data_IF_314025136807
#
_entry.id   IF_314025136807
#
_cell.length_a   1.000
_cell.length_b   1.000
_cell.length_c   1.000
_cell.angle_alpha   90.00
_cell.angle_beta   90.00
_cell.angle_gamma   90.00
#
_symmetry.space_group_name_H-M   'P 1'
#
loop_
_entity.id
_entity.type
_entity.pdbx_description
1 polymer ?
#
# COMPACT_ATOMS: atom_id res chain seq x y z
N UNK A 1 -22.52 1.86 24.84
CA UNK A 1 -23.78 2.38 23.85
C UNK A 1 -23.89 3.81 23.49
N UNK A 2 -22.86 4.88 24.02
CA UNK A 2 -22.70 6.15 23.76
C UNK A 2 -22.46 6.28 21.85
N UNK A 3 -21.24 5.21 21.73
CA UNK A 3 -20.25 5.01 20.45
C UNK A 3 -21.38 4.69 19.64
N UNK A 4 -22.36 3.72 19.91
CA UNK A 4 -23.57 3.45 19.01
C UNK A 4 -24.69 4.09 18.57
N UNK A 5 -24.38 5.44 19.13
CA UNK A 5 -26.14 6.14 18.74
C UNK A 5 -27.09 5.90 19.84
N UNK A 6 -27.37 4.96 20.49
CA UNK A 6 -28.37 4.48 20.90
C UNK A 6 -28.53 5.03 22.44
N UNK A 7 -29.53 6.09 22.94
CA UNK A 7 -30.40 6.26 23.55
C UNK A 7 -31.29 5.07 24.31
N UNK A 8 -30.81 5.01 25.75
CA UNK A 8 -31.57 4.19 26.88
C UNK A 8 -33.40 4.31 26.32
N UNK A 9 -33.83 3.79 26.83
CA UNK A 9 -35.35 3.84 26.91
C UNK A 9 -35.77 3.93 28.49
N UNK A 10 -36.36 5.20 28.19
CA UNK A 10 -36.98 6.04 29.99
C UNK A 10 -37.86 5.26 30.22
N UNK A 11 -37.78 3.97 30.84
CA UNK A 11 -39.45 3.74 31.29
C UNK A 11 -39.17 3.59 32.92
N UNK A 12 -40.02 3.86 33.73
CA UNK A 12 -40.35 4.00 34.85
C UNK A 12 -41.45 2.74 35.08
N UNK A 13 -40.82 1.66 36.20
CA UNK A 13 -41.10 0.21 36.88
C UNK A 13 -41.22 0.38 38.17
N UNK A 14 -42.40 0.45 37.81
CA UNK A 14 -43.05 0.00 38.90
C UNK A 14 -42.81 -1.67 39.72
N UNK A 15 -42.39 -1.61 41.15
CA UNK A 15 -41.77 -3.16 41.19
C UNK A 15 -42.63 -4.64 40.91
N UNK A 16 -42.38 -5.64 40.54
CA UNK A 16 -42.91 -6.97 40.59
C UNK A 16 -41.92 -7.58 39.82
N UNK A 17 -41.27 -8.12 41.58
CA UNK A 17 -40.93 -9.83 41.74
C UNK A 17 -39.33 -10.06 40.69
N UNK A 18 -38.82 -9.36 40.53
CA UNK A 18 -37.30 -9.96 39.59
C UNK A 18 -36.43 -10.53 40.17
N UNK A 19 -36.70 -11.69 39.92
CA UNK A 19 -35.36 -12.67 40.08
C UNK A 19 -33.68 -12.10 39.53
N UNK A 20 -32.93 -11.43 40.95
CA UNK A 20 -32.53 -10.42 40.28
C UNK A 20 -31.12 -11.40 40.08
N UNK A 21 -31.16 -12.29 40.68
CA UNK A 21 -29.66 -13.73 40.14
C UNK A 21 -29.80 -13.78 38.66
N UNK A 22 -30.95 -14.14 38.17
CA UNK A 22 -31.19 -14.56 36.77
C UNK A 22 -31.02 -13.75 36.09
N UNK A 23 -31.30 -12.12 36.54
CA UNK A 23 -31.03 -10.93 35.54
C UNK A 23 -29.45 -10.67 35.85
N UNK A 24 -28.42 -11.36 37.08
CA UNK A 24 -27.31 -10.78 37.03
C UNK A 24 -26.41 -11.58 36.41
N UNK A 25 -26.76 -13.02 36.17
CA UNK A 25 -26.47 -13.86 35.40
C UNK A 25 -26.37 -13.69 33.84
N UNK A 26 -27.69 -13.72 33.41
CA UNK A 26 -27.96 -12.97 31.45
C UNK A 26 -27.37 -11.67 31.22
N UNK A 27 -26.74 -10.85 32.36
CA UNK A 27 -26.50 -9.53 32.12
C UNK A 27 -24.55 -9.79 31.57
N UNK A 28 -23.87 -10.74 32.96
CA UNK A 28 -22.52 -10.84 32.75
C UNK A 28 -22.60 -12.24 31.37
N UNK A 29 -23.39 -12.73 30.88
CA UNK A 29 -23.46 -13.41 29.35
C UNK A 29 -23.83 -12.13 28.61
N UNK A 30 -24.33 -11.59 28.57
CA UNK A 30 -24.37 -10.67 27.44
C UNK A 30 -23.31 -9.52 27.27
N UNK A 31 -23.11 -8.81 28.14
CA UNK A 31 -21.33 -8.39 28.42
C UNK A 31 -19.84 -8.90 28.04
N UNK A 32 -20.30 -10.77 28.36
CA UNK A 32 -19.20 -10.89 27.51
C UNK A 32 -18.95 -11.20 25.91
N UNK A 33 -20.64 -11.26 25.63
CA UNK A 33 -20.43 -11.69 24.33
C UNK A 33 -20.63 -10.73 23.27
N UNK A 34 -21.23 -9.26 24.23
CA UNK A 34 -20.59 -8.05 23.80
C UNK A 34 -18.75 -7.42 23.50
N UNK A 35 -17.99 -8.28 24.22
CA UNK A 35 -16.98 -7.85 24.46
C UNK A 35 -15.91 -8.39 23.38
N UNK A 36 -16.51 -10.00 23.03
CA UNK A 36 -16.01 -10.82 21.88
C UNK A 36 -16.60 -10.33 20.82
N UNK A 37 -17.60 -10.03 20.30
CA UNK A 37 -18.41 -9.06 19.05
C UNK A 37 -17.31 -8.09 19.11
N UNK A 38 -17.35 -6.83 20.00
CA UNK A 38 -15.94 -5.96 20.10
C UNK A 38 -14.83 -6.12 19.47
N UNK A 39 -13.93 -6.78 20.25
CA UNK A 39 -12.64 -7.20 19.61
C UNK A 39 -12.52 -7.75 18.32
N UNK A 40 -13.81 -8.76 17.88
CA UNK A 40 -13.68 -9.22 16.54
C UNK A 40 -13.97 -8.21 15.33
N UNK A 41 -14.87 -7.42 15.69
CA UNK A 41 -14.75 -6.29 15.05
C UNK A 41 -14.04 -5.75 14.61
N UNK A 42 -13.07 -4.82 15.69
CA UNK A 42 -11.79 -4.70 15.82
C UNK A 42 -10.62 -5.62 14.97
N UNK A 43 -10.59 -6.86 15.34
CA UNK A 43 -9.60 -7.72 14.27
C UNK A 43 -9.96 -7.73 12.73
N UNK A 44 -11.29 -7.43 12.25
CA UNK A 44 -11.67 -7.75 11.21
C UNK A 44 -11.75 -6.33 10.58
N UNK A 45 -11.67 -5.14 11.16
CA UNK A 45 -11.72 -4.04 10.50
C UNK A 45 -10.19 -3.35 10.31
N UNK A 46 -9.33 -4.34 11.42
CA UNK A 46 -7.79 -3.86 10.79
C UNK A 46 -7.56 -4.75 9.82
N UNK A 47 -7.50 -6.34 9.23
CA UNK A 47 -7.48 -7.14 8.42
C UNK A 47 -8.04 -6.87 7.52
N UNK A 48 -9.25 -6.02 6.87
CA UNK A 48 -9.92 -5.52 6.13
C UNK A 48 -8.84 -4.32 5.52
N UNK A 49 -8.24 -3.28 6.20
CA UNK A 49 -7.86 -1.95 5.97
C UNK A 49 -6.39 -2.72 5.33
N UNK A 50 -5.80 -3.67 6.16
CA UNK A 50 -4.49 -4.52 5.15
C UNK A 50 -4.48 -4.57 4.00
N UNK A 51 -5.76 -5.50 3.67
CA UNK A 51 -6.27 -6.20 2.37
C UNK A 51 -6.62 -4.95 1.25
N UNK A 52 -6.75 -4.06 1.90
CA UNK A 52 -7.42 -2.76 1.46
C UNK A 52 -5.96 -1.93 0.80
N UNK A 53 -5.45 -1.78 1.33
CA UNK A 53 -3.97 -1.40 1.16
C UNK A 53 -2.94 -2.15 0.72
N UNK A 54 -2.81 -3.32 0.26
CA UNK A 54 -2.08 -4.63 -0.26
C UNK A 54 -2.57 -3.99 -1.52
N UNK A 55 -4.27 -4.39 -1.76
CA UNK A 55 -5.07 -4.51 -3.61
C UNK A 55 -4.47 -2.81 -4.27
N UNK A 56 -4.18 -1.96 -3.54
CA UNK A 56 -3.94 -0.60 -3.71
C UNK A 56 -2.83 -0.73 -4.55
N UNK A 57 -1.82 -1.23 -3.39
CA UNK A 57 -0.27 -1.44 -3.98
C UNK A 57 -0.51 -1.84 -5.56
N UNK A 58 -1.03 -3.88 -5.37
CA UNK A 58 -1.00 -4.57 -6.45
C UNK A 58 -1.46 -3.88 -7.88
N UNK A 59 -2.49 -2.78 -7.76
CA UNK A 59 -2.81 -2.06 -8.92
C UNK A 59 -1.86 -1.79 -9.50
N UNK A 60 -1.41 -0.25 -8.67
CA UNK A 60 -0.42 0.84 -9.17
C UNK A 60 0.84 0.33 -9.61
N UNK A 61 1.32 -1.04 -8.85
CA UNK A 61 2.60 -2.18 -9.51
C UNK A 61 2.20 -2.67 -11.13
N UNK A 62 0.61 -2.68 -11.61
CA UNK A 62 0.45 -2.96 -12.59
C UNK A 62 0.58 -2.20 -13.43
N UNK A 63 -0.42 -1.08 -13.27
CA UNK A 63 -0.04 0.54 -14.30
C UNK A 63 1.32 0.71 -14.53
N UNK A 64 2.04 0.50 -13.45
CA UNK A 64 4.10 1.00 -13.60
C UNK A 64 4.37 -0.34 -14.44
N UNK A 65 4.36 -1.13 -14.40
CA UNK A 65 4.90 -2.42 -15.19
C UNK A 65 4.85 -2.12 -16.40
N UNK A 66 2.69 -2.18 -17.02
CA UNK A 66 2.41 -1.72 -17.91
C UNK A 66 3.21 -0.68 -18.85
N UNK A 67 2.64 0.59 -17.93
CA UNK A 67 3.83 1.70 -18.79
C UNK A 67 5.05 1.58 -18.80
N UNK A 68 5.95 0.98 -18.26
CA UNK A 68 7.33 0.78 -18.82
C UNK A 68 7.78 -0.16 -19.48
N UNK A 69 6.60 -1.31 -19.51
CA UNK A 69 6.59 -1.91 -21.00
C UNK A 69 6.55 -1.43 -22.28
N UNK A 70 5.41 -1.12 -22.32
CA UNK A 70 4.86 0.27 -23.48
C UNK A 70 6.40 1.26 -23.86
N UNK A 71 6.82 1.94 -22.77
CA UNK A 71 7.49 2.87 -23.18
C UNK A 71 8.93 2.08 -23.65
N UNK A 72 9.56 1.08 -23.22
CA UNK A 72 10.67 -0.04 -23.62
C UNK A 72 10.24 -0.22 -24.78
N UNK A 73 9.39 -0.69 -25.17
CA UNK A 73 8.37 -0.52 -26.85
C UNK A 73 8.98 0.14 -27.80
N UNK A 74 8.32 1.12 -27.11
CA UNK A 74 8.64 2.52 -27.60
C UNK A 74 9.50 3.05 -28.39
N UNK A 75 10.91 3.02 -27.28
CA UNK A 75 12.45 3.65 -27.06
C UNK A 75 12.86 2.11 -28.31
N UNK A 76 12.79 0.98 -28.27
CA UNK A 76 13.19 0.27 -29.33
C UNK A 76 12.89 0.68 -30.84
N UNK A 77 11.61 1.24 -30.89
CA UNK A 77 11.17 1.32 -32.29
C UNK A 77 11.43 2.82 -32.73
N UNK A 78 11.81 3.75 -31.99
CA UNK A 78 12.58 4.83 -32.18
C UNK A 78 14.15 4.49 -32.53
N UNK A 79 14.93 3.77 -32.15
CA UNK A 79 16.27 3.33 -32.29
C UNK A 79 15.93 2.95 -33.82
N UNK A 80 15.01 1.96 -34.12
CA UNK A 80 15.09 0.68 -35.42
C UNK A 80 14.35 2.18 -36.62
N UNK A 81 13.62 3.13 -36.37
CA UNK A 81 13.50 4.03 -37.19
C UNK A 81 14.48 5.07 -37.71
N UNK A 82 15.71 5.46 -36.72
CA UNK A 82 16.60 5.80 -37.41
C UNK A 82 17.51 5.73 -38.18
N UNK A 83 17.40 5.86 -39.15
CA UNK A 83 17.68 5.56 -40.89
C UNK A 83 19.20 6.06 -40.58
N UNK A 84 20.09 4.91 -41.48
CA UNK A 84 21.50 5.01 -41.41
C UNK A 84 22.04 6.11 -42.48
N UNK A 85 22.07 7.11 -41.70
CA UNK A 85 22.48 8.31 -42.48
C UNK A 85 23.93 8.42 -42.70
N UNK A 86 24.59 7.81 -43.40
CA UNK A 86 26.10 8.25 -43.48
C UNK A 86 26.75 9.39 -43.03
N UNK A 87 27.68 9.10 -42.59
CA UNK A 87 28.78 9.97 -42.00
C UNK A 87 28.68 11.58 -41.44
N UNK A 88 29.63 11.03 -40.12
CA UNK A 88 30.06 12.10 -39.47
C UNK A 88 31.27 11.85 -38.47
N UNK A 89 32.51 11.93 -39.22
CA UNK A 89 34.06 11.12 -38.84
C UNK A 89 34.52 11.54 -37.81
N UNK A 90 33.17 12.35 -36.35
CA UNK A 90 33.62 12.77 -35.24
C UNK A 90 33.14 12.18 -34.30
N UNK A 91 32.72 10.61 -34.30
CA UNK A 91 32.05 10.33 -33.04
C UNK A 91 32.95 9.30 -32.32
N UNK A 92 32.84 9.79 -31.13
CA UNK A 92 33.99 9.00 -29.75
C UNK A 92 33.93 7.33 -30.31
N UNK A 93 35.22 6.91 -30.21
CA UNK A 93 35.92 5.19 -30.43
C UNK A 93 35.47 4.23 -29.43
N UNK A 94 34.19 4.52 -29.21
CA UNK A 94 33.76 3.19 -27.99
C UNK A 94 32.78 2.46 -28.89
N UNK A 95 32.91 1.99 -30.57
CA UNK A 95 32.18 0.90 -30.96
C UNK A 95 33.32 0.17 -31.70
N UNK A 96 34.01 -0.84 -30.65
CA UNK A 96 34.22 -2.21 -31.17
C UNK A 96 34.75 -2.87 -30.09
N UNK A 97 33.93 -3.40 -29.07
CA UNK A 97 34.26 -4.56 -28.56
C UNK A 97 32.85 -5.39 -28.01
N UNK A 98 32.90 -6.61 -29.27
CA UNK A 98 31.87 -7.73 -29.18
C UNK A 98 30.21 -7.54 -28.77
N UNK A 99 29.58 -7.48 -29.87
CA UNK A 99 28.38 -8.33 -30.27
C UNK A 99 28.54 -9.64 -30.23
N UNK A 100 27.90 -9.76 -28.38
CA UNK A 100 27.41 -11.11 -27.36
C UNK A 100 28.29 -11.09 -26.53
N UNK A 101 27.79 -10.33 -25.43
CA UNK A 101 27.06 -10.25 -24.18
C UNK A 101 26.06 -11.32 -24.56
N UNK A 102 25.92 -12.52 -23.96
CA UNK A 102 24.78 -12.87 -23.64
C UNK A 102 24.46 -11.94 -22.50
N UNK A 103 22.78 -12.16 -22.84
CA UNK A 103 21.88 -11.27 -22.11
C UNK A 103 22.04 -12.03 -20.35
N UNK A 104 23.31 -11.65 -19.80
CA UNK A 104 22.70 -12.23 -18.42
C UNK A 104 21.83 -11.49 -18.20
N UNK A 105 20.69 -12.86 -17.44
CA UNK A 105 19.37 -12.41 -17.19
C UNK A 105 19.73 -11.73 -15.35
N UNK A 106 19.74 -10.44 -15.63
CA UNK A 106 19.88 -9.88 -14.34
C UNK A 106 18.81 -9.78 -14.15
N UNK A 107 18.19 -10.82 -13.03
CA UNK A 107 17.09 -11.31 -12.61
C UNK A 107 17.02 -9.51 -11.06
N UNK A 108 16.76 -8.74 -11.61
CA UNK A 108 16.44 -7.52 -10.78
C UNK A 108 14.61 -8.19 -9.89
N UNK A 109 14.93 -8.02 -8.78
CA UNK A 109 14.03 -8.09 -7.67
C UNK A 109 13.46 -6.77 -7.51
N UNK A 110 11.74 -6.35 -7.40
CA UNK A 110 11.37 -5.08 -6.66
C UNK A 110 10.80 -5.29 -5.29
N UNK A 111 10.97 -4.04 -4.19
CA UNK A 111 9.78 -4.13 -3.18
C UNK A 111 8.94 -3.09 -3.37
N UNK A 112 7.55 -3.47 -3.32
CA UNK A 112 6.69 -2.27 -3.56
C UNK A 112 6.08 -2.14 -2.26
N UNK A 113 5.62 -0.41 -1.90
CA UNK A 113 4.62 -0.33 -0.50
C UNK A 113 4.32 0.65 -0.77
N UNK A 114 3.55 1.29 0.23
CA UNK A 114 2.98 2.65 1.03
C UNK A 114 3.64 3.21 1.52
N UNK A 115 3.94 4.83 1.57
CA UNK A 115 4.77 5.31 2.58
C UNK A 115 4.18 6.61 2.49
N UNK A 116 3.34 6.67 3.99
CA UNK A 116 2.63 8.20 4.63
C UNK A 116 3.74 9.25 4.03
N UNK A 117 2.88 10.47 3.59
CA UNK A 117 3.49 11.54 2.90
C UNK A 117 4.96 12.28 3.94
N UNK A 118 4.55 12.30 5.18
CA UNK A 118 5.30 12.93 6.05
C UNK A 118 6.54 12.28 6.09
N UNK A 119 6.68 10.86 6.26
CA UNK A 119 7.63 10.17 6.22
C UNK A 119 8.21 9.71 5.06
N UNK A 120 7.72 9.95 3.71
CA UNK A 120 8.59 10.11 2.28
C UNK A 120 10.05 10.49 2.08
N UNK A 121 10.29 11.29 2.36
CA UNK A 121 11.20 12.29 2.29
C UNK A 121 12.36 11.70 2.99
N UNK A 122 12.25 11.11 4.71
CA UNK A 122 13.06 10.54 5.51
C UNK A 122 13.59 9.68 4.79
N UNK A 123 12.51 8.58 4.19
CA UNK A 123 12.96 7.32 4.06
C UNK A 123 13.71 7.28 2.83
N UNK A 124 13.72 8.33 1.60
CA UNK A 124 14.79 7.47 0.63
C UNK A 124 15.80 8.14 0.92
N UNK A 125 16.07 9.00 2.03
CA UNK A 125 17.16 9.66 2.50
C UNK A 125 17.89 8.43 3.35
N UNK A 126 17.38 7.62 4.11
CA UNK A 126 17.85 6.80 4.52
C UNK A 126 18.11 5.40 3.75
N UNK A 127 16.90 5.21 2.52
CA UNK A 127 17.28 4.05 1.09
C UNK A 127 18.57 4.65 0.60
N UNK A 128 19.03 5.33 0.41
CA UNK A 128 19.49 6.16 -0.78
C UNK A 128 20.86 5.72 0.11
N UNK A 129 20.91 6.64 1.20
CA UNK A 129 22.26 6.30 2.14
C UNK A 129 22.67 4.56 2.52
N UNK A 130 21.80 3.62 2.69
CA UNK A 130 21.93 2.46 2.47
C UNK A 130 22.63 1.67 1.60
N UNK A 131 21.93 1.96 0.61
CA UNK A 131 22.24 1.47 -0.70
C UNK A 131 23.36 2.31 -1.03
N UNK A 132 24.31 3.25 -0.74
CA UNK A 132 25.05 3.96 -1.60
C UNK A 132 25.05 4.48 -2.57
N UNK A 133 23.16 5.08 -3.28
CA UNK A 133 23.58 5.32 -4.09
C UNK A 133 22.58 4.54 -5.34
N UNK A 134 23.07 3.01 -5.06
CA UNK A 134 22.66 2.24 -5.51
C UNK A 134 21.04 1.61 -5.58
N UNK A 135 20.08 2.57 -5.51
CA UNK A 135 18.72 2.39 -5.68
C UNK A 135 18.06 3.04 -6.55
N UNK A 136 17.05 2.01 -7.29
CA UNK A 136 16.49 3.04 -8.20
C UNK A 136 15.26 2.85 -7.66
N UNK A 137 14.05 4.62 -7.43
CA UNK A 137 13.15 4.36 -6.52
C UNK A 137 12.17 5.31 -7.71
N UNK A 138 10.94 4.35 -7.69
CA UNK A 138 9.82 5.38 -8.49
C UNK A 138 8.68 5.59 -7.15
N UNK A 139 8.00 6.75 -7.70
CA UNK A 139 7.11 7.13 -6.73
C UNK A 139 5.55 7.58 -7.31
N UNK A 140 4.75 7.48 -6.63
CA UNK A 140 3.52 7.66 -7.31
C UNK A 140 2.27 8.19 -6.37
N UNK A 141 1.63 9.57 -6.52
CA UNK A 141 0.44 10.13 -5.59
C UNK A 141 -0.43 8.98 -5.23
N UNK A 142 -0.64 8.83 -4.39
CA UNK A 142 -2.44 7.70 -4.13
C UNK A 142 -3.11 8.90 -3.82
N UNK A 143 -4.19 8.78 -4.79
CA UNK A 143 -5.41 10.29 -4.34
C UNK A 143 -6.48 9.76 -3.45
N UNK A 144 -6.42 8.20 -3.01
CA UNK A 144 -7.43 7.58 -1.62
C UNK A 144 -6.78 7.99 -0.59
N UNK A 145 -7.66 8.11 0.32
CA UNK A 145 -6.83 8.01 1.88
C UNK A 145 -7.19 6.85 2.22
N UNK A 146 -6.08 6.09 2.72
CA UNK A 146 -5.78 4.57 2.92
C UNK A 146 -5.94 5.31 4.63
N UNK A 147 -6.99 4.67 4.46
CA UNK A 147 -7.00 4.31 6.58
C UNK A 147 -5.55 3.85 7.24
N UNK A 148 -4.70 4.31 7.86
CA UNK A 148 -3.42 3.40 8.65
C UNK A 148 -4.20 2.52 9.81
N UNK A 149 -3.87 1.58 9.14
CA UNK A 149 -4.20 0.20 10.00
C UNK A 149 -4.05 0.24 11.87
N UNK A 150 -3.12 1.20 12.29
CA UNK A 150 -2.93 1.45 13.41
C UNK A 150 -3.81 2.67 14.28
N UNK A 151 -3.47 3.97 13.20
CA UNK A 151 -4.06 5.26 14.09
C UNK A 151 -5.87 5.08 13.67
N UNK A 152 -6.12 4.09 12.92
CA UNK A 152 -7.63 4.21 12.25
C UNK A 152 -7.79 6.19 11.43
N UNK A 153 -6.32 6.53 11.17
CA UNK A 153 -6.72 8.31 10.26
C UNK A 153 -6.76 7.73 8.89
N UNK A 154 -7.02 8.89 8.21
CA UNK A 154 -7.33 9.04 6.67
C UNK A 154 -6.20 9.17 6.26
N UNK A 155 -5.07 8.75 5.78
CA UNK A 155 -3.51 9.47 5.72
C UNK A 155 -3.37 9.48 3.84
N UNK A 156 -2.89 10.52 3.44
CA UNK A 156 -2.34 10.80 2.08
C UNK A 156 -1.23 9.86 1.96
N UNK A 157 -1.16 9.08 1.18
CA UNK A 157 0.02 8.08 0.79
C UNK A 157 0.74 8.47 -0.45
N UNK A 158 2.20 7.45 -0.46
CA UNK A 158 3.09 7.68 -1.88
C UNK A 158 3.44 6.30 -2.13
N UNK A 159 2.94 5.70 -3.20
CA UNK A 159 2.75 4.36 -3.72
C UNK A 159 4.40 4.77 -3.54
N UNK A 160 5.75 3.57 -3.55
CA UNK A 160 7.22 3.39 -3.61
C UNK A 160 7.39 2.24 -3.93
N UNK A 161 7.84 2.04 -5.25
CA UNK A 161 8.89 1.03 -6.24
C UNK A 161 10.31 0.58 -6.50
#
# INVERSE_FOLDING_TARGET
MMKAGISPPTRSTKDSGLDLEKLEVKLKELEAELLEINANNEKLQHTYNELVEYKLVLEKVGEFFSSAQNNAVARQRELEVQPIVETSIDSPLLMEQDATCPIKHIKLGFISGLVSREKSIPFERILFRATRGNVFLKQAIVDHHVQDPLSGDKVVTYFKL
#
